data_IF_413100199171
#
_entry.id   IF_413100199171
#
_cell.length_a   1.000
_cell.length_b   1.000
_cell.length_c   1.000
_cell.angle_alpha   90.00
_cell.angle_beta   90.00
_cell.angle_gamma   90.00
#
_symmetry.space_group_name_H-M   'P 1'
#
loop_
_entity.id
_entity.type
_entity.pdbx_description
1 polymer ?
#
# COMPACT_ATOMS: atom_id res chain seq x y z
N UNK A 1 -2.64 -15.55 -0.70
CA UNK A 1 -1.26 -15.45 0.13
C UNK A 1 -1.11 -16.58 0.26
N UNK A 2 -0.43 -17.61 -0.28
CA UNK A 2 0.36 -19.40 -0.34
C UNK A 2 1.17 -19.01 0.94
N UNK A 3 1.06 -19.48 1.27
CA UNK A 3 2.53 -20.23 2.21
C UNK A 3 2.74 -22.09 2.04
N UNK A 4 4.01 -21.52 1.32
CA UNK A 4 4.60 -22.90 0.86
C UNK A 4 5.44 -23.69 1.65
N UNK A 5 4.32 -24.95 1.58
CA UNK A 5 5.26 -25.93 2.55
C UNK A 5 5.91 -27.39 1.63
N UNK A 6 6.98 -28.18 2.13
CA UNK A 6 7.30 -29.08 1.39
C UNK A 6 6.03 -30.29 1.52
N UNK A 7 5.27 -30.26 2.79
CA UNK A 7 4.59 -31.09 3.01
C UNK A 7 3.16 -30.91 2.51
N UNK A 8 3.15 -29.42 2.12
CA UNK A 8 1.33 -28.73 2.16
C UNK A 8 1.10 -28.25 0.25
N UNK A 9 2.41 -28.08 -0.29
CA UNK A 9 2.69 -27.18 -1.59
C UNK A 9 2.29 -26.06 -1.32
N UNK A 10 1.26 -25.38 -2.55
CA UNK A 10 0.82 -23.82 -2.53
C UNK A 10 -0.42 -24.19 -1.94
N UNK A 11 -0.93 -25.17 -1.43
CA UNK A 11 -2.49 -25.54 -0.61
C UNK A 11 -2.17 -25.10 0.90
N UNK A 12 -1.16 -24.72 1.43
CA UNK A 12 -0.66 -25.00 2.87
C UNK A 12 -1.58 -23.86 3.52
N UNK A 13 -2.34 -24.12 4.55
CA UNK A 13 -2.97 -23.36 5.34
C UNK A 13 -2.11 -22.35 6.21
N UNK A 14 -2.34 -21.11 7.01
CA UNK A 14 -1.38 -20.54 8.14
C UNK A 14 -1.53 -21.20 9.13
N UNK A 15 -2.66 -22.12 9.61
CA UNK A 15 -2.69 -22.99 11.12
C UNK A 15 -1.35 -23.95 10.13
N UNK A 16 -1.72 -24.56 9.45
CA UNK A 16 -0.65 -25.80 8.99
C UNK A 16 0.70 -25.00 8.56
N UNK A 17 1.15 -23.88 8.54
CA UNK A 17 2.27 -23.01 8.26
C UNK A 17 2.94 -23.18 9.99
N UNK A 18 2.25 -22.88 10.97
CA UNK A 18 1.97 -22.30 12.50
C UNK A 18 2.54 -23.78 13.08
N UNK A 19 2.19 -24.84 12.83
CA UNK A 19 2.34 -26.18 12.96
C UNK A 19 4.11 -26.51 12.75
N UNK A 20 4.12 -26.42 11.32
CA UNK A 20 5.55 -26.34 11.08
C UNK A 20 6.58 -25.86 11.39
N UNK A 21 6.41 -24.28 11.75
CA UNK A 21 7.63 -24.15 12.64
C UNK A 21 7.15 -24.27 14.04
N UNK A 22 6.35 -24.73 14.45
CA UNK A 22 6.05 -25.69 15.78
C UNK A 22 6.66 -27.01 15.93
N UNK A 23 7.19 -27.92 14.50
CA UNK A 23 8.32 -29.28 15.21
C UNK A 23 9.90 -28.63 15.44
N UNK A 24 10.25 -29.37 17.06
CA UNK A 24 11.28 -28.79 17.09
C UNK A 24 12.36 -29.40 16.57
N UNK A 25 12.07 -30.64 15.92
CA UNK A 25 13.51 -31.22 14.53
C UNK A 25 13.29 -29.99 13.07
N UNK A 26 12.41 -29.36 13.27
CA UNK A 26 12.85 -27.96 11.96
C UNK A 26 13.76 -27.26 12.49
N UNK A 27 13.34 -26.89 14.08
CA UNK A 27 14.65 -26.04 14.54
C UNK A 27 15.91 -26.81 14.94
N UNK A 28 16.26 -27.38 15.43
CA UNK A 28 17.40 -28.37 14.71
C UNK A 28 17.75 -28.68 13.45
N UNK A 29 17.11 -28.63 12.62
CA UNK A 29 17.95 -29.13 11.51
C UNK A 29 18.35 -27.78 11.31
N UNK A 30 17.63 -26.64 10.70
CA UNK A 30 17.70 -25.06 10.51
C UNK A 30 19.12 -24.80 11.54
N UNK A 31 19.44 -25.00 12.81
CA UNK A 31 20.20 -24.55 13.77
C UNK A 31 21.75 -24.97 13.00
N UNK A 32 21.71 -26.61 13.10
CA UNK A 32 22.31 -28.10 12.46
C UNK A 32 23.52 -27.36 11.46
N UNK A 33 22.75 -27.02 10.59
CA UNK A 33 22.91 -27.01 8.81
C UNK A 33 23.00 -25.56 8.88
N UNK A 34 23.60 -24.68 9.62
CA UNK A 34 24.04 -23.58 10.02
C UNK A 34 23.28 -21.84 8.78
N UNK A 35 21.93 -22.32 8.74
CA UNK A 35 20.87 -21.69 7.64
C UNK A 35 20.33 -20.86 8.64
N UNK A 36 19.79 -20.79 9.46
CA UNK A 36 19.37 -20.23 10.32
C UNK A 36 19.73 -20.20 11.86
N UNK A 37 20.20 -19.15 12.83
CA UNK A 37 20.18 -18.90 13.98
C UNK A 37 18.78 -19.06 14.85
N UNK A 38 18.98 -19.97 16.10
CA UNK A 38 17.78 -20.05 17.01
C UNK A 38 17.14 -18.93 17.38
N UNK A 39 17.88 -17.69 17.54
CA UNK A 39 17.22 -16.57 18.24
C UNK A 39 16.77 -15.86 16.97
N UNK A 40 17.09 -16.28 15.57
CA UNK A 40 16.35 -15.88 14.15
C UNK A 40 15.04 -16.32 14.08
N UNK A 41 15.57 -17.95 14.28
CA UNK A 41 14.50 -18.62 14.60
C UNK A 41 12.96 -17.96 15.15
N UNK A 42 13.21 -17.90 16.75
CA UNK A 42 12.20 -18.11 17.27
C UNK A 42 11.65 -16.36 16.91
N UNK A 43 12.33 -15.02 16.53
CA UNK A 43 12.34 -14.11 16.85
C UNK A 43 10.96 -14.42 15.28
N UNK A 44 11.37 -15.16 13.92
CA UNK A 44 9.92 -15.87 12.86
C UNK A 44 9.31 -15.86 13.55
N UNK A 45 9.44 -16.85 14.28
CA UNK A 45 8.42 -17.86 15.03
C UNK A 45 6.92 -16.52 16.01
N UNK A 46 7.62 -15.56 16.62
CA UNK A 46 7.54 -14.65 17.20
C UNK A 46 6.33 -13.39 16.36
N UNK A 47 6.97 -13.34 15.74
CA UNK A 47 6.54 -11.97 14.04
C UNK A 47 5.50 -12.95 13.35
N UNK A 48 5.44 -13.96 12.84
CA UNK A 48 4.27 -14.60 12.44
C UNK A 48 2.97 -15.01 13.03
N UNK A 49 3.22 -15.09 14.15
CA UNK A 49 2.15 -15.61 15.50
C UNK A 49 1.89 -14.20 15.36
N UNK A 50 2.35 -12.48 15.49
CA UNK A 50 1.80 -11.63 15.55
C UNK A 50 0.88 -10.98 14.68
N UNK A 51 0.43 -12.05 13.69
CA UNK A 51 -0.52 -11.81 12.70
C UNK A 51 -1.72 -12.19 13.29
N UNK A 52 -2.45 -10.29 12.89
CA UNK A 52 -3.99 -10.55 13.44
C UNK A 52 -4.54 -12.05 13.16
N UNK A 53 -5.70 -12.44 14.17
CA UNK A 53 -6.71 -13.55 13.78
C UNK A 53 -7.41 -13.17 13.12
N UNK A 54 -8.22 -14.35 11.74
CA UNK A 54 -9.22 -13.57 10.63
C UNK A 54 -8.79 -13.33 9.61
N UNK A 55 -7.64 -13.00 9.46
CA UNK A 55 -6.84 -12.45 7.98
C UNK A 55 -6.31 -13.43 7.22
N UNK A 56 -5.88 -15.21 7.76
CA UNK A 56 -5.58 -15.92 6.94
C UNK A 56 -6.71 -17.50 6.99
N UNK A 57 -6.47 -18.34 6.33
CA UNK A 57 -7.47 -19.06 6.62
C UNK A 57 -9.38 -19.33 6.51
N UNK A 58 -9.40 -17.75 5.87
CA UNK A 58 -10.78 -17.94 5.57
C UNK A 58 -11.59 -18.81 4.96
N UNK A 59 -13.24 -18.72 4.87
CA UNK A 59 -13.71 -18.91 3.50
C UNK A 59 -13.89 -18.17 2.65
N UNK A 60 -13.04 -17.36 1.66
CA UNK A 60 -12.35 -16.45 0.82
C UNK A 60 -12.08 -16.98 -0.21
N UNK A 61 -12.31 -16.26 -1.28
CA UNK A 61 -11.34 -16.60 -2.48
C UNK A 61 -10.54 -15.66 -2.43
N UNK A 62 -8.72 -16.77 -2.75
CA UNK A 62 -7.48 -16.04 -2.69
C UNK A 62 -7.79 -14.99 -3.58
N UNK A 63 -6.94 -13.81 -2.69
CA UNK A 63 -6.89 -12.28 -3.68
C UNK A 63 -6.10 -12.37 -4.86
N UNK A 64 -5.04 -13.63 -4.90
CA UNK A 64 -4.39 -13.96 -6.78
C UNK A 64 -5.26 -14.45 -7.38
N UNK A 65 -6.36 -14.25 -6.91
CA UNK A 65 -7.50 -15.40 -7.92
C UNK A 65 -8.85 -14.28 -8.27
N UNK A 66 -8.48 -12.79 -7.56
CA UNK A 66 -9.49 -12.17 -7.97
C UNK A 66 -9.22 -10.94 -9.24
N UNK A 67 -8.49 -11.34 -9.72
CA UNK A 67 -7.33 -10.05 -10.46
C UNK A 67 -8.41 -9.72 -11.43
N UNK A 68 -9.25 -10.71 -11.92
CA UNK A 68 -10.69 -9.62 -12.90
C UNK A 68 -11.47 -8.76 -12.42
N UNK A 69 -11.91 -8.87 -10.92
CA UNK A 69 -12.91 -8.22 -9.92
C UNK A 69 -11.69 -7.24 -9.36
N UNK A 70 -10.41 -7.09 -9.48
CA UNK A 70 -9.75 -5.96 -8.92
C UNK A 70 -9.28 -5.36 -9.91
N UNK A 71 -9.12 -5.51 -11.61
CA UNK A 71 -8.54 -5.00 -12.71
C UNK A 71 -9.05 -5.22 -13.61
N UNK A 72 -9.96 -4.32 -14.25
CA UNK A 72 -10.97 -4.80 -15.61
C UNK A 72 -10.95 -2.85 -16.26
N UNK A 73 -10.65 -3.33 -17.87
CA UNK A 73 -10.85 -1.94 -17.86
C UNK A 73 -12.26 -0.84 -18.44
N UNK A 74 -11.73 0.16 -18.33
CA UNK A 74 -12.38 1.25 -17.48
C UNK A 74 -13.85 1.01 -16.02
N UNK A 75 -12.85 -0.48 -15.39
CA UNK A 75 -13.57 -0.33 -13.91
C UNK A 75 -13.02 0.28 -13.11
N UNK A 76 -13.50 0.90 -12.37
CA UNK A 76 -13.33 1.35 -10.54
C UNK A 76 -13.69 0.11 -9.59
N UNK A 77 -12.66 -0.27 -9.07
CA UNK A 77 -12.58 -1.34 -8.19
C UNK A 77 -12.19 -0.58 -6.66
N UNK A 78 -13.17 -0.90 -5.68
CA UNK A 78 -12.86 -0.03 -3.99
C UNK A 78 -12.50 -1.20 -3.30
N UNK A 79 -12.03 -1.25 -2.52
CA UNK A 79 -11.77 -2.03 -1.22
C UNK A 79 -11.80 -1.53 0.17
N UNK A 80 -13.12 -2.11 0.85
CA UNK A 80 -13.52 -1.78 1.77
C UNK A 80 -12.64 -2.26 3.00
N UNK A 81 -12.07 -1.59 3.87
CA UNK A 81 -11.57 -1.95 5.10
C UNK A 81 -12.31 -1.79 5.81
N UNK A 82 -13.73 -1.18 6.58
CA UNK A 82 -14.08 -1.14 7.22
C UNK A 82 -14.72 -2.25 8.36
N UNK A 83 -14.53 -3.26 7.98
CA UNK A 83 -15.12 -4.75 8.32
C UNK A 83 -13.86 -5.44 8.92
N UNK A 84 -12.85 -5.21 8.93
CA UNK A 84 -11.20 -5.41 9.09
C UNK A 84 -11.51 -5.23 11.09
N UNK A 85 -11.07 -6.26 11.72
CA UNK A 85 -11.28 -6.13 13.08
C UNK A 85 -10.11 -5.32 13.96
N UNK A 86 -8.95 -5.15 13.37
CA UNK A 86 -8.21 -4.16 13.77
C UNK A 86 -7.35 -3.50 12.52
N UNK A 87 -6.56 -2.42 13.11
CA UNK A 87 -5.22 -2.04 12.16
C UNK A 87 -4.82 -2.24 11.48
N UNK A 88 -3.82 -3.05 11.65
CA UNK A 88 -2.94 -4.43 11.66
C UNK A 88 -3.07 -4.89 10.81
N UNK A 89 -4.98 -5.65 10.61
CA UNK A 89 -5.09 -6.52 9.79
C UNK A 89 -5.99 -5.63 8.26
N UNK A 90 -6.41 -4.29 8.77
CA UNK A 90 -6.26 -3.64 7.66
C UNK A 90 -5.15 -3.16 6.96
N UNK A 91 -3.87 -2.56 7.94
CA UNK A 91 -2.83 -2.54 7.32
C UNK A 91 -2.63 -3.90 5.99
N UNK A 92 -1.71 -4.91 7.08
CA UNK A 92 -2.02 -6.20 6.61
C UNK A 92 -2.77 -6.15 4.94
N UNK A 93 -3.62 -5.94 5.04
CA UNK A 93 -4.70 -6.41 4.02
C UNK A 93 -4.10 -5.02 2.91
N UNK A 94 -4.15 -4.47 2.66
CA UNK A 94 -4.02 -3.15 1.56
C UNK A 94 -2.89 -2.98 1.44
N UNK A 95 -1.35 -3.70 2.16
CA UNK A 95 -0.31 -3.71 1.73
C UNK A 95 -0.19 -5.01 0.65
N UNK A 96 -1.06 -6.10 1.17
CA UNK A 96 -1.13 -7.04 0.43
C UNK A 96 -1.76 -7.32 -0.82
N UNK A 97 -2.94 -6.46 -1.17
CA UNK A 97 -3.47 -5.85 -2.52
C UNK A 97 -2.45 -5.23 -3.03
N UNK A 98 -2.13 -3.98 -2.63
CA UNK A 98 -1.09 -2.98 -3.28
C UNK A 98 0.17 -4.06 -4.06
N UNK A 99 0.77 -4.71 -2.80
CA UNK A 99 2.11 -5.67 -2.97
C UNK A 99 1.83 -6.46 -4.53
N UNK A 100 1.15 -7.55 -4.33
CA UNK A 100 0.13 -7.69 -5.79
C UNK A 100 0.27 -7.42 -6.67
N UNK A 101 -0.03 -6.21 -6.56
CA UNK A 101 -0.52 -4.97 -8.49
C UNK A 101 0.38 -4.62 -8.30
N UNK A 102 1.42 -4.04 -7.55
CA UNK A 102 2.45 -3.76 -8.07
C UNK A 102 3.52 -4.45 -8.21
N UNK A 103 3.61 -5.95 -8.44
CA UNK A 103 4.05 -6.77 -8.75
C UNK A 103 4.00 -7.37 -9.88
N UNK A 104 3.05 -7.41 -9.89
CA UNK A 104 2.58 -8.34 -11.51
C UNK A 104 2.79 -7.22 -12.44
N UNK A 105 2.56 -5.49 -12.33
CA UNK A 105 2.99 -4.04 -12.59
C UNK A 105 4.21 -4.51 -13.38
N UNK A 106 5.19 -4.35 -11.96
CA UNK A 106 6.47 -4.31 -12.33
C UNK A 106 7.17 -5.60 -13.05
N UNK A 107 6.74 -6.55 -12.64
CA UNK A 107 7.62 -8.28 -13.19
C UNK A 107 7.74 -8.17 -14.55
N UNK A 108 8.60 -8.91 -14.97
CA UNK A 108 8.52 -9.44 -16.71
C UNK A 108 8.17 -10.79 -16.91
N UNK A 109 8.20 -11.20 -15.75
CA UNK A 109 6.95 -13.00 -15.34
C UNK A 109 6.23 -12.40 -14.36
N UNK A 110 4.99 -11.77 -14.65
CA UNK A 110 3.48 -11.44 -13.93
C UNK A 110 2.73 -12.88 -13.60
N UNK A 111 2.32 -12.92 -12.55
CA UNK A 111 1.59 -13.71 -12.10
C UNK A 111 -0.07 -13.56 -12.75
N UNK A 112 -0.30 -12.27 -12.97
CA UNK A 112 -1.43 -12.12 -13.97
C UNK A 112 -1.59 -11.29 -15.07
N UNK A 113 -1.33 -11.47 -16.08
CA UNK A 113 -1.09 -10.95 -17.96
C UNK A 113 -2.26 -9.70 -17.56
N UNK A 114 -3.30 -9.98 -17.30
CA UNK A 114 -4.24 -8.88 -17.14
C UNK A 114 -4.08 -7.32 -16.56
N UNK A 115 -3.23 -7.90 -15.19
CA UNK A 115 -2.93 -6.75 -14.51
C UNK A 115 -1.62 -6.18 -15.25
N UNK A 116 -0.82 -6.80 -15.47
CA UNK A 116 0.51 -6.32 -16.68
C UNK A 116 -0.01 -5.42 -17.54
N UNK A 117 -0.81 -5.62 -17.89
CA UNK A 117 -1.36 -5.37 -19.97
C UNK A 117 -2.44 -4.40 -19.43
N UNK A 118 -3.27 -3.94 -18.20
CA UNK A 118 -4.23 -3.10 -18.05
C UNK A 118 -3.47 -2.10 -17.30
N UNK A 119 -3.91 -0.31 -17.79
CA UNK A 119 -3.36 0.44 -17.12
C UNK A 119 -4.14 0.67 -15.99
N UNK A 120 -3.00 1.22 -14.54
CA UNK A 120 -3.69 1.19 -13.53
C UNK A 120 -3.36 2.53 -13.08
N UNK A 121 -4.24 3.07 -11.89
CA UNK A 121 -3.93 3.53 -11.12
C UNK A 121 -4.55 3.03 -9.53
N UNK A 122 -3.38 3.03 -8.61
CA UNK A 122 -3.49 2.71 -7.68
C UNK A 122 -3.84 3.65 -6.66
N UNK A 123 -4.98 3.65 -6.24
CA UNK A 123 -5.38 5.00 -5.01
C UNK A 123 -5.25 4.58 -3.71
N UNK A 124 -4.81 4.71 -2.93
CA UNK A 124 -4.35 4.76 -1.43
C UNK A 124 -5.00 5.90 -0.14
N UNK A 125 -6.05 5.50 0.01
CA UNK A 125 -6.34 6.09 1.41
C UNK A 125 -5.45 6.32 2.51
N UNK A 126 -5.79 7.25 3.36
CA UNK A 126 -4.61 7.81 4.14
C UNK A 126 -3.32 7.33 4.50
N UNK A 127 -2.48 7.31 3.25
CA UNK A 127 -1.59 6.48 3.08
C UNK A 127 -0.15 6.77 3.91
N UNK A 128 -0.51 7.53 4.90
CA UNK A 128 0.91 7.83 5.46
C UNK A 128 0.68 6.51 6.99
N UNK A 129 -0.29 5.60 6.71
CA UNK A 129 -0.50 4.58 8.11
C UNK A 129 0.21 3.01 7.17
N UNK A 130 0.31 3.56 6.17
CA UNK A 130 1.37 2.99 4.95
C UNK A 130 2.35 2.43 4.40
N UNK A 131 2.76 3.68 4.38
CA UNK A 131 4.24 4.39 4.01
C UNK A 131 5.03 5.28 4.46
N UNK A 132 4.76 5.32 5.69
CA UNK A 132 5.62 6.27 6.71
C UNK A 132 6.76 5.21 7.30
N UNK A 133 8.22 6.63 6.97
CA UNK A 133 9.28 6.11 7.23
C UNK A 133 9.31 5.06 8.44
N UNK A 134 10.41 4.02 7.95
CA UNK A 134 9.92 2.14 8.53
C UNK A 134 11.63 2.40 9.36
N UNK A 135 11.28 1.78 10.77
CA UNK A 135 12.10 1.36 11.92
C UNK A 135 12.63 -0.02 11.03
N UNK A 136 11.66 -1.07 11.19
CA UNK A 136 11.48 -2.20 10.64
C UNK A 136 11.72 -2.80 8.82
N UNK A 137 12.77 -3.80 9.31
CA UNK A 137 12.79 -4.64 7.60
C UNK A 137 11.83 -4.53 6.42
N UNK A 138 10.27 -5.00 7.11
CA UNK A 138 9.46 -5.15 6.54
C UNK A 138 9.42 -3.59 6.05
N UNK A 139 8.83 -2.89 6.62
CA UNK A 139 8.13 -1.85 6.29
C UNK A 139 9.07 -1.47 5.37
N UNK A 140 10.41 -0.98 5.74
CA UNK A 140 11.32 -1.15 4.18
C UNK A 140 11.19 -1.76 2.71
N UNK A 141 10.78 -2.77 3.31
CA UNK A 141 10.38 -3.27 1.60
C UNK A 141 9.00 -3.20 1.10
N UNK A 142 8.00 -2.58 1.89
CA UNK A 142 7.19 -2.16 1.22
C UNK A 142 7.48 -0.79 0.69
N UNK A 143 8.12 0.24 1.35
CA UNK A 143 8.63 1.68 0.78
C UNK A 143 9.12 1.32 -0.39
N UNK A 144 9.91 0.59 -1.02
CA UNK A 144 11.13 0.12 -1.75
C UNK A 144 9.94 -0.05 -2.60
N UNK A 145 9.04 -1.03 -2.55
CA UNK A 145 7.80 -1.53 -3.68
C UNK A 145 7.15 -0.51 -4.18
N UNK A 146 7.01 0.88 -3.67
CA UNK A 146 5.83 2.08 -3.87
C UNK A 146 7.28 3.07 -4.45
N UNK A 147 7.80 3.14 -4.09
CA UNK A 147 9.35 3.84 -4.52
C UNK A 147 9.49 3.14 -6.12
N UNK A 148 9.76 1.91 -6.03
CA UNK A 148 9.75 1.50 -7.57
C UNK A 148 8.61 1.38 -8.14
N UNK A 149 7.33 1.43 -7.73
CA UNK A 149 6.36 1.52 -8.60
C UNK A 149 6.30 2.94 -8.72
N UNK A 150 6.70 4.18 -7.84
CA UNK A 150 6.70 5.29 -8.50
C UNK A 150 7.94 6.18 -9.37
N UNK A 151 9.22 5.03 -9.68
CA UNK A 151 9.99 5.20 -10.73
C UNK A 151 9.74 4.72 -12.42
N UNK A 152 8.93 3.33 -12.00
CA UNK A 152 8.60 2.71 -12.81
C UNK A 152 7.45 2.75 -13.71
N UNK A 153 6.81 3.24 -12.60
CA UNK A 153 5.01 3.50 -12.71
C UNK A 153 4.68 4.05 -14.26
N UNK A 154 5.49 4.98 -14.97
CA UNK A 154 5.15 5.65 -16.32
C UNK A 154 5.41 4.06 -17.77
N UNK A 155 6.61 3.90 -17.31
CA UNK A 155 7.07 2.77 -18.30
C UNK A 155 5.95 1.51 -18.09
N UNK A 156 5.27 1.24 -17.12
CA UNK A 156 4.49 0.18 -16.66
C UNK A 156 2.85 0.30 -17.13
N UNK A 157 2.94 1.50 -17.13
CA UNK A 157 1.32 2.22 -17.55
C UNK A 157 0.26 1.94 -15.71
N UNK A 158 1.67 2.11 -14.80
CA UNK A 158 1.22 2.12 -13.16
C UNK A 158 1.03 3.96 -12.34
N UNK A 159 -0.58 4.07 -12.46
CA UNK A 159 -0.23 5.61 -11.33
C UNK A 159 -0.52 5.26 -10.16
N UNK A 160 0.42 5.92 -8.96
CA UNK A 160 0.04 5.76 -7.59
C UNK A 160 -1.04 7.13 -7.52
N UNK A 161 -1.73 7.27 -6.53
CA UNK A 161 -2.46 7.99 -6.09
C UNK A 161 -3.19 8.50 -4.51
N UNK A 162 -1.82 9.07 -4.21
CA UNK A 162 -1.98 8.69 -2.74
C UNK A 162 -2.84 10.18 -2.19
N UNK A 163 -3.63 9.13 -1.36
CA UNK A 163 -4.46 10.82 -0.20
C UNK A 163 -3.77 10.59 1.12
N UNK A 164 -3.86 11.65 1.99
CA UNK A 164 -3.28 11.69 3.19
C UNK A 164 -3.69 13.13 3.78
N UNK A 165 -3.86 13.01 4.72
CA UNK A 165 -3.78 14.57 5.49
C UNK A 165 -2.34 14.73 6.59
N UNK A 166 -1.37 13.74 6.51
CA UNK A 166 -0.13 14.22 7.36
C UNK A 166 0.17 13.91 6.03
N UNK A 167 0.71 14.73 4.91
CA UNK A 167 1.98 14.32 4.11
C UNK A 167 3.48 14.42 4.27
N UNK A 168 3.98 15.10 5.59
CA UNK A 168 4.95 14.95 6.13
C UNK A 168 5.51 13.45 6.18
N UNK A 169 4.49 12.80 7.13
CA UNK A 169 4.45 11.53 7.38
C UNK A 169 4.72 10.51 6.42
N UNK A 170 4.73 10.89 4.68
CA UNK A 170 5.18 9.72 3.66
C UNK A 170 6.57 9.54 3.62
N UNK A 171 6.89 8.64 3.64
CA UNK A 171 8.42 8.01 3.12
C UNK A 171 9.04 8.68 2.01
N UNK A 172 10.27 9.38 2.44
CA UNK A 172 10.59 10.34 1.41
C UNK A 172 11.01 10.05 -0.01
N UNK A 173 11.62 8.54 -0.08
CA UNK A 173 11.48 8.30 -1.58
C UNK A 173 10.73 8.20 -2.21
N UNK A 174 9.52 7.77 -1.83
CA UNK A 174 7.89 7.38 -2.30
C UNK A 174 7.60 8.92 -2.66
N UNK A 175 7.80 9.96 -1.63
CA UNK A 175 7.17 11.22 -1.88
C UNK A 175 7.50 12.24 -2.96
N UNK A 176 9.16 11.95 -3.02
CA UNK A 176 9.98 12.68 -4.21
C UNK A 176 9.73 12.03 -5.54
N UNK A 177 8.97 11.12 -5.95
CA UNK A 177 8.31 10.45 -6.97
C UNK A 177 7.33 11.07 -7.35
N UNK A 178 6.39 11.83 -6.71
CA UNK A 178 4.83 12.54 -6.91
C UNK A 178 4.96 13.88 -7.14
N UNK A 179 4.96 13.18 -8.34
CA UNK A 179 4.86 15.36 -9.28
C UNK A 179 3.86 15.43 -9.03
N UNK A 180 2.42 15.44 -9.45
CA UNK A 180 1.21 16.00 -9.09
C UNK A 180 0.63 16.23 -8.26
N UNK A 181 0.21 17.10 -7.78
CA UNK A 181 0.26 17.35 -6.13
C UNK A 181 -1.98 18.24 -6.19
N UNK A 182 -2.27 18.04 -5.33
CA UNK A 182 -3.94 18.16 -5.23
C UNK A 182 -3.93 18.38 -3.90
N UNK A 183 -4.07 19.62 -3.56
CA UNK A 183 -4.00 19.87 -1.83
C UNK A 183 -5.15 21.20 -2.09
N UNK A 184 -6.07 20.45 -0.67
CA UNK A 184 -6.87 20.87 -0.11
C UNK A 184 -6.48 21.92 0.90
N UNK A 185 -7.91 22.07 2.01
CA UNK A 185 -7.41 22.55 3.08
C UNK A 185 -6.35 21.74 4.12
N UNK A 186 -5.52 22.62 4.24
CA UNK A 186 -4.58 22.25 5.31
C UNK A 186 -4.75 22.61 6.61
N UNK A 187 -4.80 22.29 7.42
CA UNK A 187 -4.74 23.15 9.11
C UNK A 187 -3.16 23.30 9.61
N UNK A 188 -2.54 22.30 9.49
CA UNK A 188 -0.78 22.19 10.24
C UNK A 188 0.61 22.86 9.28
N UNK A 189 1.02 23.31 9.54
CA UNK A 189 2.38 24.26 9.02
C UNK A 189 2.61 23.35 8.65
N UNK A 190 3.20 21.98 9.02
CA UNK A 190 4.39 21.12 8.44
C UNK A 190 3.43 20.57 7.18
N UNK A 191 2.34 19.80 7.35
CA UNK A 191 1.68 19.92 5.82
C UNK A 191 1.62 20.16 4.81
N UNK A 192 1.80 21.89 5.38
CA UNK A 192 1.93 22.39 4.01
C UNK A 192 3.29 22.76 3.58
N UNK A 193 3.84 22.84 4.38
CA UNK A 193 5.55 23.33 3.87
C UNK A 193 6.23 21.88 3.21
N UNK A 194 5.31 20.54 3.85
CA UNK A 194 6.11 19.58 3.11
C UNK A 194 5.29 18.99 1.49
N UNK A 195 4.17 19.61 1.61
CA UNK A 195 3.73 19.85 0.05
C UNK A 195 4.14 20.28 -1.10
N UNK A 196 5.24 21.31 -0.76
CA UNK A 196 5.80 22.35 -1.54
C UNK A 196 5.50 22.87 -2.85
N UNK A 197 4.56 23.33 -2.49
CA UNK A 197 3.98 24.63 -4.05
C UNK A 197 4.73 25.53 -3.50
N UNK A 198 4.02 26.46 -4.71
CA UNK A 198 4.47 27.82 -4.45
C UNK A 198 4.26 28.78 -3.70
N UNK A 199 5.16 29.80 -2.79
CA UNK A 199 4.92 30.16 -1.50
C UNK A 199 3.74 31.05 -1.72
N UNK A 200 2.80 31.81 -3.03
CA UNK A 200 1.98 32.40 -3.27
C UNK A 200 0.53 31.93 -3.13
N UNK A 201 0.87 30.20 -2.91
CA UNK A 201 -0.17 29.09 -2.46
C UNK A 201 -0.18 28.79 -1.97
N UNK A 202 0.96 28.41 -1.23
CA UNK A 202 1.04 28.15 0.44
C UNK A 202 0.51 28.56 1.15
N UNK A 203 0.51 30.33 1.08
CA UNK A 203 -0.33 31.43 2.39
C UNK A 203 -2.09 30.99 2.18
N UNK A 204 -2.31 30.70 1.11
CA UNK A 204 -3.64 30.08 1.00
C UNK A 204 -4.42 29.01 1.30
N UNK A 205 -3.40 27.96 1.44
CA UNK A 205 -4.19 26.24 1.95
C UNK A 205 -4.78 26.49 2.92
N UNK A 206 -4.85 27.28 4.37
CA UNK A 206 -4.74 27.06 5.44
C UNK A 206 -6.53 27.80 5.31
N UNK A 207 -6.67 29.02 4.33
CA UNK A 207 -8.31 29.44 4.54
C UNK A 207 -9.01 28.75 3.08
N UNK A 208 -8.51 27.88 2.62
CA UNK A 208 -9.46 27.13 2.13
C UNK A 208 -10.96 26.70 2.24
N UNK A 209 -11.89 26.72 1.20
CA UNK A 209 -13.18 26.32 2.28
C UNK A 209 -13.62 25.23 1.43
N UNK A 210 -14.75 24.47 1.66
CA UNK A 210 -14.98 22.80 0.93
C UNK A 210 -14.85 23.37 -0.19
N UNK A 211 -14.06 22.00 -1.03
CA UNK A 211 -14.06 21.39 -2.65
C UNK A 211 -13.08 22.78 -2.93
N UNK A 212 -12.68 24.15 -2.76
CA UNK A 212 -11.21 24.99 -3.20
C UNK A 212 -10.36 23.53 -3.09
N UNK A 213 -9.35 23.96 -4.08
CA UNK A 213 -7.89 23.28 -3.96
C UNK A 213 -7.24 23.51 -4.68
N UNK A 214 -5.86 23.48 -4.80
CA UNK A 214 -4.39 23.96 -5.72
C UNK A 214 -4.10 22.24 -6.41
N UNK A 215 -4.08 22.83 -7.46
CA UNK A 215 -3.44 21.65 -8.46
C UNK A 215 -2.02 22.33 -8.75
N UNK A 216 -0.88 21.46 -8.27
CA UNK A 216 0.48 21.93 -8.99
C UNK A 216 0.71 20.47 -9.53
N UNK A 217 1.33 20.61 -10.64
CA UNK A 217 2.38 19.48 -11.29
C UNK A 217 3.34 20.33 -11.67
N UNK A 218 4.72 19.86 -11.62
CA UNK A 218 5.97 20.56 -11.88
C UNK A 218 5.92 20.57 -13.74
N UNK A 219 5.67 19.65 -14.56
CA UNK A 219 5.09 19.63 -15.66
C UNK A 219 4.03 20.78 -16.08
N UNK A 220 3.55 21.20 -15.36
CA UNK A 220 2.29 22.61 -15.57
C UNK A 220 3.29 23.83 -15.47
N UNK A 221 2.90 24.76 -16.24
CA UNK A 221 3.57 26.35 -16.73
C UNK A 221 3.12 26.82 -15.45
N UNK A 222 2.06 27.02 -14.79
CA UNK A 222 1.56 27.37 -13.48
C UNK A 222 0.79 26.66 -12.80
N UNK A 223 1.15 26.47 -11.62
CA UNK A 223 -0.10 25.79 -10.59
C UNK A 223 -1.98 26.67 -10.68
N UNK A 224 -2.93 25.93 -10.56
CA UNK A 224 -4.11 26.81 -10.63
C UNK A 224 -4.61 26.15 -9.77
N UNK A 225 -5.57 27.52 -8.84
CA UNK A 225 -6.73 27.34 -7.77
C UNK A 225 -8.01 26.86 -8.62
N UNK A 226 -8.44 25.38 -8.39
CA UNK A 226 -9.78 25.22 -8.55
C UNK A 226 -11.09 24.91 -7.57
N UNK A 227 -12.05 25.83 -7.87
CA UNK A 227 -13.21 25.58 -7.14
C UNK A 227 -14.01 24.09 -7.65
N UNK A 228 -14.37 23.07 -6.50
CA UNK A 228 -15.08 21.97 -7.30
C UNK A 228 -16.27 22.27 -7.67
N UNK A 229 -17.49 21.78 -7.73
CA UNK A 229 -18.63 22.04 -8.58
C UNK A 229 -19.83 22.18 -7.33
N UNK A 230 -20.54 23.01 -7.39
CA UNK A 230 -21.69 24.03 -6.80
C UNK A 230 -22.71 23.25 -5.61
N UNK A 231 -22.67 21.81 -6.56
CA UNK A 231 -23.39 20.54 -5.57
C UNK A 231 -22.18 19.75 -5.23
N UNK A 232 -22.42 19.32 -4.07
CA UNK A 232 -21.76 17.94 -3.64
C UNK A 232 -22.34 17.04 -4.22
N UNK A 233 -21.60 15.91 -5.11
CA UNK A 233 -22.05 15.01 -5.86
C UNK A 233 -21.68 13.97 -4.54
N UNK A 234 -21.34 13.74 -3.47
CA UNK A 234 -21.26 13.24 -3.04
C UNK A 234 -22.02 13.03 -1.66
N UNK A 235 -22.54 11.80 -1.21
CA UNK A 235 -23.34 11.96 0.21
C UNK A 235 -22.22 11.30 1.32
N UNK A 236 -21.33 12.81 2.26
CA UNK A 236 -20.96 12.23 3.26
C UNK A 236 -22.31 12.27 3.90
N UNK A 237 -22.14 10.72 4.78
CA UNK A 237 -23.56 10.52 5.79
C UNK A 237 -23.97 11.70 6.89
N UNK A 238 -25.15 11.36 7.04
CA UNK A 238 -26.18 11.99 7.91
C UNK A 238 -25.29 11.86 9.27
#
# INVERSE_FOLDING_TARGET
>A
MCIRDRDYGDAGTYKQFLQYLDDPALKEELHESGRVHEATFDAVKRRVRGVPSGVFDQDARPITELDHQLVRPGGLTVVPTYHLSSSRAKELFVLAVSALLIDDKLSNDPSSDRIKETPVVLGMDEAHNFLTDADSVQAQKVIQKFTEAAKQGRKERLGLFLITQDPQDIADPVFKQVNTKVVLNLGDEDAIKSVNIPPNLEDKVPYMEKGQMVVYSPDNSDPVELTGLSTCVTRHGD
#
